data_IF_349350692982
#
_entry.id   IF_349350692982
#
_cell.length_a   1.000
_cell.length_b   1.000
_cell.length_c   1.000
_cell.angle_alpha   90.00
_cell.angle_beta   90.00
_cell.angle_gamma   90.00
#
_symmetry.space_group_name_H-M   'P 1'
#
loop_
_entity.id
_entity.type
_entity.pdbx_description
1 polymer ?
#
# COMPACT_ATOMS: atom_id res chain seq x y z
N UNK A 1 -16.80 -9.79 -16.11
CA UNK A 1 -15.77 -9.41 -16.59
C UNK A 1 -14.35 -9.99 -16.14
N UNK A 2 -13.25 -9.57 -16.46
CA UNK A 2 -12.09 -10.28 -15.62
C UNK A 2 -11.70 -9.93 -14.21
N UNK A 3 -11.13 -10.48 -13.59
CA UNK A 3 -11.11 -10.28 -11.99
C UNK A 3 -10.10 -8.84 -11.65
N UNK A 4 -10.20 -7.95 -11.05
CA UNK A 4 -8.87 -6.98 -10.70
C UNK A 4 -7.55 -7.35 -10.56
N UNK A 5 -7.01 -6.75 -10.90
CA UNK A 5 -5.45 -6.88 -9.53
C UNK A 5 -5.18 -5.99 -8.71
N UNK A 6 -5.05 -6.44 -7.50
CA UNK A 6 -4.52 -5.56 -6.09
C UNK A 6 -3.01 -6.03 -5.99
N UNK A 7 -1.91 -4.68 -6.44
CA UNK A 7 -0.88 -4.31 -6.04
C UNK A 7 -0.35 -3.86 -4.88
N UNK A 8 -0.09 -4.46 -3.38
CA UNK A 8 -0.03 -4.25 -2.37
C UNK A 8 1.55 -4.01 -1.67
N UNK A 9 1.97 -2.52 -1.38
CA UNK A 9 3.26 -2.68 -0.68
C UNK A 9 3.06 -2.74 1.00
N UNK A 10 3.60 -3.36 2.07
CA UNK A 10 3.48 -3.26 3.23
C UNK A 10 3.73 -2.68 4.34
N UNK A 11 5.26 -1.73 4.26
CA UNK A 11 5.47 -0.58 4.98
C UNK A 11 4.83 0.56 4.34
N UNK A 12 4.27 1.42 5.53
CA UNK A 12 3.48 3.02 4.81
C UNK A 12 2.08 2.39 4.74
N UNK A 13 1.73 1.48 4.34
CA UNK A 13 -0.27 1.06 3.44
C UNK A 13 -0.65 0.24 4.71
N UNK A 14 0.15 -0.86 5.21
CA UNK A 14 -0.70 -1.79 6.28
C UNK A 14 0.77 -1.84 7.43
N UNK A 15 1.70 -1.73 7.73
CA UNK A 15 2.34 -1.45 8.83
C UNK A 15 2.81 0.09 8.78
N UNK A 16 2.06 0.66 9.70
CA UNK A 16 1.99 1.73 9.92
C UNK A 16 3.21 2.53 10.70
N UNK A 17 3.23 4.23 10.53
CA UNK A 17 4.36 4.68 11.37
C UNK A 17 4.13 5.57 12.49
N UNK A 18 2.76 5.89 13.77
CA UNK A 18 2.44 7.08 13.72
C UNK A 18 3.10 7.47 14.93
N UNK A 19 2.86 8.76 14.75
CA UNK A 19 3.76 9.39 15.93
C UNK A 19 3.54 8.66 17.16
N UNK A 20 4.78 8.63 18.09
CA UNK A 20 5.21 8.14 18.99
C UNK A 20 4.46 8.48 20.55
N UNK A 21 3.67 9.58 20.35
CA UNK A 21 3.03 10.49 21.06
C UNK A 21 1.41 9.66 20.97
N UNK A 22 1.16 9.83 19.74
CA UNK A 22 -0.21 9.33 19.51
C UNK A 22 -0.24 7.41 19.51
N UNK A 23 0.94 6.71 19.68
CA UNK A 23 0.90 5.73 20.16
C UNK A 23 0.14 5.46 22.12
N UNK A 24 1.41 6.12 22.39
CA UNK A 24 1.40 6.25 24.05
C UNK A 24 -0.15 6.46 24.33
N UNK A 25 -0.72 7.42 23.95
CA UNK A 25 -1.68 7.60 24.08
C UNK A 25 -3.21 7.02 23.26
N UNK A 26 -2.82 5.69 22.65
CA UNK A 26 -3.89 4.90 22.45
C UNK A 26 -4.70 5.46 21.25
N UNK A 27 -4.09 6.70 20.63
CA UNK A 27 -4.65 7.09 19.60
C UNK A 27 -5.70 8.21 19.85
N UNK A 28 -5.35 8.55 20.97
CA UNK A 28 -6.23 9.96 21.33
C UNK A 28 -5.03 11.42 20.67
N UNK A 29 -6.22 12.08 20.56
CA UNK A 29 -5.41 13.37 19.62
C UNK A 29 -5.74 14.71 21.13
N UNK A 30 -6.43 14.19 22.04
CA UNK A 30 -6.96 15.51 23.06
C UNK A 30 -5.90 16.19 23.34
N UNK A 31 -4.74 15.91 23.02
CA UNK A 31 -3.61 16.98 24.12
C UNK A 31 -2.69 17.75 22.69
N UNK A 32 -3.11 17.43 21.52
CA UNK A 32 -2.97 18.40 20.44
C UNK A 32 -3.59 19.59 20.39
N UNK A 33 -3.30 21.02 19.75
CA UNK A 33 -3.93 22.07 19.91
C UNK A 33 -5.17 21.67 18.99
N UNK A 34 -6.09 22.44 18.77
CA UNK A 34 -7.24 22.18 18.06
C UNK A 34 -7.20 22.38 16.83
N UNK A 35 -6.48 23.56 16.56
CA UNK A 35 -6.20 23.25 14.82
C UNK A 35 -5.29 22.71 14.09
N UNK A 36 -4.78 21.78 15.04
CA UNK A 36 -3.47 20.52 14.38
C UNK A 36 -4.12 20.09 13.74
N UNK A 37 -3.20 19.90 12.07
CA UNK A 37 -4.38 18.82 11.09
C UNK A 37 -4.17 17.17 11.66
N UNK A 38 -3.20 17.08 12.14
CA UNK A 38 -2.74 15.73 12.66
C UNK A 38 -4.43 15.19 13.44
N UNK A 39 -5.01 16.31 13.69
CA UNK A 39 -6.39 15.30 14.75
C UNK A 39 -7.22 14.44 13.41
N UNK A 40 -7.40 15.41 12.31
CA UNK A 40 -8.14 15.01 11.18
C UNK A 40 -7.54 13.76 10.83
N UNK A 41 -6.10 13.41 10.52
CA UNK A 41 -5.23 12.39 10.29
C UNK A 41 -5.18 10.89 11.15
N UNK A 42 -5.53 11.16 12.33
CA UNK A 42 -5.70 10.26 13.34
C UNK A 42 -6.87 10.11 13.98
N UNK A 43 -8.25 10.73 13.03
CA UNK A 43 -9.21 10.75 13.47
C UNK A 43 -10.14 8.86 13.63
N UNK A 44 -10.95 8.78 14.37
CA UNK A 44 -11.59 7.48 13.87
C UNK A 44 -12.20 7.64 12.33
N UNK A 45 -12.74 8.51 11.42
CA UNK A 45 -13.18 8.56 10.11
C UNK A 45 -12.39 8.60 9.28
N UNK A 46 -10.79 9.16 9.60
CA UNK A 46 -9.51 8.75 8.54
C UNK A 46 -8.84 7.57 8.34
N UNK A 47 -8.84 6.65 10.14
CA UNK A 47 -7.59 6.10 10.65
C UNK A 47 -8.03 4.93 10.71
N UNK A 48 -7.41 4.11 10.43
CA UNK A 48 -7.30 2.57 10.82
C UNK A 48 -6.28 2.03 12.31
N UNK A 49 -6.67 3.15 13.35
CA UNK A 49 -5.76 2.69 14.42
C UNK A 49 -5.19 1.01 14.59
N UNK A 50 -3.92 1.14 14.55
CA UNK A 50 -3.25 -0.49 14.93
C UNK A 50 -3.91 -1.44 16.08
N UNK A 51 -4.34 -2.19 15.73
CA UNK A 51 -4.64 -2.67 17.00
C UNK A 51 -4.12 -4.45 17.11
N UNK A 52 -3.18 -4.21 16.22
CA UNK A 52 -2.12 -5.70 16.37
C UNK A 52 -0.64 -5.24 16.28
N UNK A 53 0.17 -6.01 17.11
CA UNK A 53 1.45 -5.37 16.86
C UNK A 53 2.21 -7.05 16.80
N UNK A 54 3.80 -7.33 16.30
CA UNK A 54 4.23 -8.77 16.37
C UNK A 54 5.67 -7.68 15.56
N UNK A 55 6.75 -8.84 16.20
CA UNK A 55 8.15 -8.09 15.80
C UNK A 55 8.77 -9.71 14.95
N UNK A 56 9.08 -9.02 13.41
CA UNK A 56 9.56 -10.27 12.37
C UNK A 56 11.11 -10.38 12.42
N UNK A 57 11.31 -11.10 12.45
CA UNK A 57 13.12 -10.84 11.72
C UNK A 57 13.29 -10.85 9.97
N UNK A 58 14.14 -9.86 9.32
CA UNK A 58 14.13 -9.72 9.03
C UNK A 58 15.79 -10.38 8.32
N UNK A 59 15.64 -11.35 7.75
CA UNK A 59 17.01 -12.21 7.93
C UNK A 59 18.32 -11.62 7.49
N UNK A 60 18.10 -10.94 6.13
CA UNK A 60 19.43 -10.39 5.44
C UNK A 60 19.70 -9.19 6.09
N UNK A 61 19.21 -9.04 7.11
CA UNK A 61 19.67 -7.70 7.69
C UNK A 61 19.68 -8.03 9.74
N UNK A 62 19.86 -9.22 9.52
CA UNK A 62 19.78 -9.87 11.28
C UNK A 62 18.73 -9.53 12.23
N UNK A 63 18.10 -8.93 11.77
CA UNK A 63 17.40 -7.35 12.50
C UNK A 63 15.71 -7.81 12.83
N UNK A 64 15.23 -8.04 14.14
CA UNK A 64 13.58 -7.92 13.90
C UNK A 64 13.02 -6.52 14.31
N UNK A 65 11.83 -5.79 13.22
CA UNK A 65 11.57 -5.11 13.49
C UNK A 65 9.88 -5.15 13.52
N UNK A 66 9.58 -4.38 14.29
CA UNK A 66 7.90 -4.30 15.22
C UNK A 66 6.91 -3.82 13.77
N UNK A 67 6.38 -4.59 13.62
CA UNK A 67 5.28 -4.38 12.73
C UNK A 67 3.97 -3.89 13.72
N UNK A 68 2.92 -3.16 13.23
CA UNK A 68 1.82 -2.46 13.39
C UNK A 68 1.04 -2.46 12.37
N UNK A 69 -0.37 -2.88 12.69
CA UNK A 69 -1.67 -2.78 11.84
C UNK A 69 -2.77 -2.74 12.37
N UNK A 70 -4.14 -2.29 11.76
CA UNK A 70 -4.98 -2.62 11.92
C UNK A 70 -5.85 -4.19 11.65
N UNK A 71 -6.58 -5.02 12.27
CA UNK A 71 -7.09 -6.37 12.10
C UNK A 71 -8.00 -5.97 10.49
N UNK A 72 -9.13 -4.97 11.18
CA UNK A 72 -10.05 -4.83 10.23
C UNK A 72 -9.25 -4.07 8.79
N UNK A 73 -8.58 -3.33 8.54
CA UNK A 73 -8.24 -2.75 7.39
C UNK A 73 -7.82 -4.13 6.49
N UNK A 74 -6.91 -5.06 7.21
CA UNK A 74 -6.34 -6.40 6.47
C UNK A 74 -7.63 -7.55 5.71
N UNK A 75 -8.61 -6.96 6.86
CA UNK A 75 -9.68 -8.30 6.70
C UNK A 75 -10.37 -7.46 5.40
N UNK A 76 -10.78 -6.07 5.01
CA UNK A 76 -11.25 -5.34 4.33
C UNK A 76 -10.63 -5.63 3.09
N UNK A 77 -9.24 -5.85 3.03
CA UNK A 77 -8.74 -5.91 1.63
C UNK A 77 -8.39 -7.22 1.42
N UNK A 78 -8.31 -8.14 2.33
CA UNK A 78 -8.55 -9.42 2.15
C UNK A 78 -9.84 -10.20 1.18
N UNK A 79 -10.75 -9.62 1.41
CA UNK A 79 -12.41 -9.69 1.49
C UNK A 79 -12.52 -8.93 -0.16
N UNK A 80 -11.68 -8.36 -0.77
CA UNK A 80 -11.32 -7.51 -2.17
C UNK A 80 -12.09 -8.89 -3.00
N UNK A 81 -12.66 -8.85 -3.89
CA UNK A 81 -13.05 -9.78 -5.38
C UNK A 81 -11.83 -9.10 -6.19
N UNK A 82 -10.67 -9.82 -5.72
CA UNK A 82 -9.52 -9.18 -6.88
C UNK A 82 -8.27 -9.97 -6.36
N UNK A 83 -7.45 -10.66 -7.49
CA UNK A 83 -6.61 -11.10 -7.37
C UNK A 83 -5.25 -10.18 -6.60
N UNK A 84 -4.75 -10.39 -5.19
CA UNK A 84 -4.10 -9.86 -4.39
C UNK A 84 -2.84 -10.21 -4.53
N UNK A 85 -1.53 -9.06 -4.54
CA UNK A 85 -0.35 -9.47 -4.26
C UNK A 85 0.54 -8.86 -3.75
N UNK A 86 1.67 -8.91 -3.22
CA UNK A 86 2.76 -8.55 -2.58
C UNK A 86 3.29 -8.10 -3.29
N UNK A 87 3.57 -6.13 -3.87
CA UNK A 87 4.52 -5.93 -4.12
C UNK A 87 5.46 -4.82 -3.44
N UNK A 88 6.45 -5.25 -2.73
CA UNK A 88 6.99 -5.14 -1.21
C UNK A 88 8.48 -5.19 -1.54
N UNK A 89 9.25 -4.64 -0.43
CA UNK A 89 10.65 -4.59 -0.11
C UNK A 89 11.08 -5.66 0.77
N UNK A 90 9.64 -5.91 1.41
CA UNK A 90 9.71 -7.40 2.18
C UNK A 90 9.44 -8.76 1.26
N UNK A 91 9.64 -8.80 0.24
CA UNK A 91 9.46 -9.66 -0.66
C UNK A 91 10.18 -11.18 -0.34
N UNK A 92 11.04 -10.98 0.22
CA UNK A 92 12.35 -12.45 0.71
C UNK A 92 11.59 -12.87 2.39
N UNK A 93 10.22 -12.22 2.75
CA UNK A 93 9.97 -11.91 4.44
C UNK A 93 8.24 -12.01 4.35
N UNK A 94 7.83 -12.26 2.86
CA UNK A 94 6.35 -12.07 2.89
C UNK A 94 5.72 -13.23 3.40
N UNK A 95 6.30 -14.58 3.25
CA UNK A 95 5.85 -16.26 4.27
C UNK A 95 5.45 -15.07 5.76
N UNK A 96 6.41 -14.52 5.88
CA UNK A 96 6.23 -14.10 7.60
C UNK A 96 5.07 -13.22 7.65
N UNK A 97 4.91 -12.53 6.53
CA UNK A 97 3.90 -11.10 6.53
C UNK A 97 2.51 -12.07 6.48
N UNK A 98 2.47 -12.84 5.47
CA UNK A 98 1.21 -14.14 4.95
C UNK A 98 1.20 -14.49 6.85
N UNK A 99 1.93 -15.13 7.26
CA UNK A 99 1.04 -15.65 8.85
C UNK A 99 0.74 -14.66 9.49
N UNK A 100 1.65 -13.52 10.06
CA UNK A 100 1.18 -12.44 10.68
C UNK A 100 -0.14 -11.86 10.69
N UNK A 101 -0.38 -11.72 9.23
CA UNK A 101 -2.02 -10.93 9.14
C UNK A 101 -3.01 -11.65 8.67
N UNK A 102 -2.58 -13.32 8.79
CA UNK A 102 -3.63 -14.55 8.48
C UNK A 102 -4.35 -14.14 7.01
N UNK A 103 -3.38 -14.05 6.31
CA UNK A 103 -3.63 -13.96 4.88
C UNK A 103 -2.55 -14.83 4.00
N UNK A 104 -3.36 -15.06 2.42
CA UNK A 104 -2.56 -15.53 1.27
C UNK A 104 -2.42 -15.09 0.57
N UNK A 105 -1.46 -14.10 0.44
CA UNK A 105 -1.06 -13.54 -0.92
C UNK A 105 0.21 -13.61 -1.70
N UNK A 106 -0.14 -14.11 -2.74
CA UNK A 106 1.50 -14.54 -3.53
C UNK A 106 2.24 -13.15 -3.88
N UNK A 107 3.52 -13.36 -4.28
CA UNK A 107 5.01 -12.38 -3.63
C UNK A 107 4.79 -11.89 -5.21
N UNK A 108 5.31 -10.78 -5.69
CA UNK A 108 5.87 -10.79 -7.17
C UNK A 108 7.23 -10.69 -6.44
N UNK A 109 7.96 -11.44 -7.91
CA UNK A 109 9.98 -10.87 -7.55
C UNK A 109 9.53 -10.01 -8.12
N UNK A 110 10.18 -8.67 -7.99
CA UNK A 110 10.67 -7.46 -8.63
C UNK A 110 11.69 -7.02 -8.58
N UNK A 111 12.76 -7.91 -7.28
CA UNK A 111 14.11 -7.57 -7.22
C UNK A 111 14.74 -9.02 -7.45
N UNK A 112 16.18 -9.59 -6.99
CA UNK A 112 16.64 -10.51 -6.58
C UNK A 112 17.71 -10.26 -5.29
N UNK A 113 17.11 -10.48 -4.50
CA UNK A 113 17.70 -10.10 -3.02
C UNK A 113 19.60 -10.95 -3.11
N UNK A 114 19.57 -11.68 -3.66
CA UNK A 114 20.92 -12.55 -3.37
C UNK A 114 22.32 -11.66 -4.88
N UNK A 115 21.56 -10.96 -4.94
CA UNK A 115 22.54 -10.12 -5.57
C UNK A 115 22.39 -8.62 -5.41
N UNK A 116 23.81 -7.96 -5.63
CA UNK A 116 24.06 -6.27 -5.14
C UNK A 116 23.37 -5.62 -5.62
N UNK A 117 22.69 -5.38 -6.87
CA UNK A 117 22.42 -4.92 -7.96
C UNK A 117 21.04 -5.30 -8.19
N UNK A 118 20.63 -6.55 -7.38
CA UNK A 118 19.52 -7.26 -7.59
C UNK A 118 18.10 -6.41 -7.97
N UNK A 119 17.95 -5.29 -8.91
CA UNK A 119 16.48 -5.25 -9.66
C UNK A 119 16.25 -5.73 -10.75
N UNK A 120 15.46 -6.95 -10.60
CA UNK A 120 15.03 -7.26 -11.83
C UNK A 120 14.12 -6.61 -12.78
N UNK A 121 12.81 -5.77 -12.30
CA UNK A 121 12.27 -5.08 -12.90
C UNK A 121 11.68 -3.43 -12.16
N UNK A 122 11.73 -3.64 -11.00
CA UNK A 122 11.30 -2.70 -10.08
C UNK A 122 9.54 -2.73 -9.81
N UNK A 123 9.11 -1.75 -8.97
CA UNK A 123 7.99 -2.22 -8.41
C UNK A 123 6.98 -1.09 -9.58
N UNK A 124 7.26 0.20 -10.59
CA UNK A 124 6.49 0.63 -11.07
C UNK A 124 6.61 -0.17 -12.46
N UNK A 125 8.28 -0.85 -13.20
CA UNK A 125 8.04 -1.43 -14.16
C UNK A 125 6.94 -2.83 -14.01
N UNK A 126 6.69 -3.51 -13.19
CA UNK A 126 5.62 -4.83 -12.96
C UNK A 126 4.38 -4.02 -12.90
N UNK A 127 4.01 -2.49 -12.56
CA UNK A 127 2.51 -2.07 -12.98
C UNK A 127 2.44 -1.91 -14.51
N UNK A 128 3.90 -1.36 -15.17
CA UNK A 128 3.57 -1.12 -16.42
C UNK A 128 3.26 -2.43 -17.41
N UNK A 129 3.96 -3.34 -16.77
CA UNK A 129 4.35 -4.98 -17.61
C UNK A 129 2.36 -5.45 -16.84
N UNK A 130 1.68 -5.02 -15.79
CA UNK A 130 0.36 -5.74 -15.65
C UNK A 130 -0.15 -5.24 -16.64
N UNK A 131 -0.31 -3.65 -17.08
CA UNK A 131 -1.02 -2.93 -18.21
C UNK A 131 -1.90 -4.06 -19.37
N UNK A 132 -0.49 -5.11 -19.44
CA UNK A 132 -1.16 -5.78 -21.01
C UNK A 132 -2.04 -7.01 -21.06
N UNK A 133 -2.37 -7.06 -19.77
CA UNK A 133 -3.33 -7.53 -19.16
C UNK A 133 -4.84 -7.29 -19.28
N UNK A 134 -5.38 -6.22 -19.80
CA UNK A 134 -6.14 -5.35 -19.90
C UNK A 134 -7.41 -6.30 -18.53
N UNK A 135 -6.85 -5.73 -17.56
CA UNK A 135 -8.14 -6.16 -15.75
C UNK A 135 -7.38 -4.80 -15.33
N UNK A 136 -8.90 -4.13 -14.74
CA UNK A 136 -8.19 -3.17 -13.86
C UNK A 136 -8.06 -3.42 -12.90
N UNK A 137 -6.71 -2.62 -12.23
CA UNK A 137 -5.25 -2.52 -11.23
C UNK A 137 -5.37 -1.82 -9.86
N UNK A 138 -5.18 -1.71 -9.01
CA UNK A 138 -5.30 -1.36 -7.93
C UNK A 138 -3.69 -1.56 -7.57
N UNK A 139 -2.99 -0.12 -7.35
CA UNK A 139 -1.73 0.22 -6.79
C UNK A 139 -1.59 0.68 -5.27
N UNK A 140 -1.10 0.13 -4.15
CA UNK A 140 -0.85 0.60 -3.14
C UNK A 140 -0.10 1.00 -2.87
N UNK A 141 0.53 2.06 -2.11
CA UNK A 141 2.11 2.26 -2.31
C UNK A 141 2.08 3.63 -1.97
N UNK A 142 2.63 3.70 -0.50
CA UNK A 142 3.58 5.35 -0.04
C UNK A 142 4.62 5.80 -0.65
N UNK A 143 5.33 5.43 -0.86
CA UNK A 143 6.27 5.91 -1.69
C UNK A 143 6.31 6.27 -3.25
N UNK A 144 5.53 4.70 -3.98
CA UNK A 144 5.85 5.12 -5.40
C UNK A 144 4.81 5.44 -6.14
N UNK A 145 4.03 5.69 -5.69
CA UNK A 145 2.62 5.95 -6.18
C UNK A 145 2.41 7.51 -6.78
N UNK A 146 3.24 8.40 -6.75
CA UNK A 146 3.77 9.46 -7.33
C UNK A 146 3.07 9.99 -8.53
N UNK A 147 2.95 11.17 -8.52
CA UNK A 147 2.93 12.20 -10.02
C UNK A 147 3.59 11.70 -11.34
N UNK A 148 4.80 11.13 -10.99
CA UNK A 148 5.55 10.77 -12.15
C UNK A 148 5.09 9.01 -12.44
N UNK A 149 4.79 8.49 -11.65
CA UNK A 149 3.99 6.67 -11.66
C UNK A 149 2.56 7.12 -12.88
N UNK A 150 2.41 7.99 -12.29
CA UNK A 150 0.85 8.19 -13.11
C UNK A 150 0.68 8.32 -14.63
N UNK A 151 1.93 9.72 -14.59
CA UNK A 151 1.85 10.22 -16.08
C UNK A 151 2.82 8.79 -16.76
N UNK A 152 3.40 8.08 -16.36
CA UNK A 152 4.00 7.38 -17.07
C UNK A 152 3.10 5.81 -17.26
N UNK A 153 1.68 5.54 -16.61
CA UNK A 153 0.89 4.65 -16.98
C UNK A 153 -0.16 5.35 -17.94
N UNK A 154 0.06 6.42 -17.42
CA UNK A 154 -1.30 7.45 -18.21
C UNK A 154 -0.61 6.98 -20.23
N UNK A 155 0.40 7.38 -19.95
CA UNK A 155 1.27 7.51 -21.55
C UNK A 155 1.78 6.13 -22.05
N UNK A 156 1.22 5.01 -21.29
CA UNK A 156 1.55 3.76 -21.47
C UNK A 156 0.61 2.89 -22.50
N UNK A 157 0.35 2.58 -23.21
CA UNK A 157 -1.09 1.93 -24.02
C UNK A 157 -1.38 0.86 -23.01
N UNK A 158 -2.83 1.08 -22.74
CA UNK A 158 -3.41 -0.05 -21.81
C UNK A 158 -5.72 0.18 -22.39
N UNK A 159 -5.91 -0.82 -21.86
CA UNK A 159 -7.81 -0.33 -22.28
C UNK A 159 -8.28 -0.38 -20.68
N UNK A 160 -7.84 -1.38 -19.43
CA UNK A 160 -7.98 -1.24 -18.54
C UNK A 160 -7.94 0.24 -17.17
N UNK A 161 -8.86 0.03 -16.38
CA UNK A 161 -8.72 2.00 -15.63
C UNK A 161 -7.42 0.94 -14.39
N UNK A 162 -6.76 2.43 -13.98
CA UNK A 162 -5.85 2.03 -13.21
C UNK A 162 -6.17 3.10 -11.73
N UNK A 163 -6.09 2.35 -11.18
CA UNK A 163 -6.01 3.52 -9.51
C UNK A 163 -4.78 3.16 -8.61
N UNK A 164 -4.20 3.97 -8.33
CA UNK A 164 -3.51 4.29 -7.40
C UNK A 164 -3.56 5.17 -6.03
N UNK A 165 -2.89 4.40 -4.92
CA UNK A 165 -3.17 4.88 -3.67
C UNK A 165 -2.07 5.01 -2.87
N UNK A 166 -1.58 6.35 -2.79
CA UNK A 166 -0.68 6.58 -1.69
C UNK A 166 -0.68 6.99 -0.71
N UNK A 167 -0.87 6.18 0.30
CA UNK A 167 -1.31 6.74 2.33
C UNK A 167 -0.55 7.77 2.37
N UNK A 168 -0.92 8.05 3.88
CA UNK A 168 0.33 8.83 4.12
C UNK A 168 1.17 7.40 5.39
N UNK A 169 2.22 7.59 5.25
CA UNK A 169 2.95 6.47 6.06
C UNK A 169 2.69 6.43 7.79
N UNK A 170 2.19 6.99 8.28
CA UNK A 170 1.94 7.17 9.30
C UNK A 170 0.29 6.77 10.11
N UNK A 171 -0.69 6.58 8.82
CA UNK A 171 -1.56 5.62 9.23
C UNK A 171 -1.62 4.81 8.20
N UNK A 172 -1.21 4.36 7.03
CA UNK A 172 -1.30 3.48 6.30
C UNK A 172 -2.82 3.70 5.19
N UNK A 173 -2.98 2.84 4.84
CA UNK A 173 -4.88 2.88 3.77
C UNK A 173 -5.52 3.94 4.48
N UNK A 174 -5.86 4.65 4.22
CA UNK A 174 -7.15 5.66 5.53
C UNK A 174 -8.55 4.93 5.34
N UNK A 175 -9.36 5.02 6.16
CA UNK A 175 -11.17 4.65 5.82
C UNK A 175 -11.40 5.04 4.50
N UNK A 176 -11.52 6.51 3.94
CA UNK A 176 -11.88 6.70 2.91
C UNK A 176 -11.19 5.59 1.13
N UNK A 177 -9.89 5.82 1.79
CA UNK A 177 -9.08 5.70 0.63
C UNK A 177 -9.41 4.03 0.56
N UNK A 178 -9.54 3.22 1.43
CA UNK A 178 -10.37 1.73 1.72
C UNK A 178 -11.75 1.91 0.92
N UNK A 179 -12.71 2.31 1.19
CA UNK A 179 -13.74 2.48 0.58
C UNK A 179 -13.71 2.96 -1.09
N UNK A 180 -12.97 3.71 -1.07
CA UNK A 180 -12.47 4.08 -2.83
C UNK A 180 -11.86 2.52 -3.03
N UNK A 181 -11.26 1.97 -2.63
CA UNK A 181 -10.71 1.33 -3.04
C UNK A 181 -11.90 -0.10 -3.48
N UNK A 182 -12.52 -0.66 -2.54
CA UNK A 182 -13.69 -0.89 -2.83
C UNK A 182 -14.75 -0.85 -3.92
N UNK A 183 -15.06 0.56 -3.88
CA UNK A 183 -15.75 1.27 -5.07
C UNK A 183 -15.42 0.62 -6.41
N UNK A 184 -14.16 1.06 -6.20
CA UNK A 184 -13.30 0.92 -7.53
C UNK A 184 -13.19 -0.93 -8.23
N UNK A 185 -12.80 -1.60 -7.18
CA UNK A 185 -12.90 -2.99 -7.31
C UNK A 185 -14.58 -3.52 -7.98
N UNK A 186 -15.70 -2.83 -7.30
CA UNK A 186 -17.18 -3.21 -7.45
C UNK A 186 -17.67 -2.79 -8.86
N UNK A 187 -17.00 -1.66 -8.91
CA UNK A 187 -17.41 -0.59 -10.14
C UNK A 187 -16.27 -0.06 -11.01
N UNK A 188 -15.26 -0.84 -11.71
CA UNK A 188 -14.39 -0.02 -11.99
C UNK A 188 -14.83 0.84 -13.24
N UNK A 189 -14.13 2.01 -13.36
CA UNK A 189 -14.66 3.17 -14.28
C UNK A 189 -14.14 1.79 -15.97
N UNK A 190 -14.80 2.52 -16.97
CA UNK A 190 -14.91 2.12 -18.48
C UNK A 190 -13.52 2.44 -18.76
N UNK A 191 -12.49 1.95 -19.65
CA UNK A 191 -11.73 2.48 -20.19
C UNK A 191 -10.24 2.75 -19.40
N UNK A 192 -9.17 3.09 -20.40
CA UNK A 192 -8.42 3.49 -19.70
C UNK A 192 -8.14 4.58 -19.07
N UNK A 193 -8.92 4.59 -17.52
CA UNK A 193 -9.06 5.75 -16.77
C UNK A 193 -8.01 5.56 -15.64
N UNK A 194 -7.11 6.71 -15.40
CA UNK A 194 -5.74 6.70 -14.87
C UNK A 194 -6.13 7.72 -13.61
N UNK A 195 -6.57 7.78 -12.17
CA UNK A 195 -7.00 7.78 -10.93
C UNK A 195 -5.38 7.96 -9.96
N UNK A 196 -5.31 8.49 -10.03
CA UNK A 196 -4.08 8.62 -8.26
C UNK A 196 -4.67 9.23 -7.31
N UNK A 197 -4.71 8.98 -5.97
CA UNK A 197 -5.19 9.57 -4.59
C UNK A 197 -3.42 8.62 -3.60
N UNK A 198 -3.26 10.49 -3.46
CA UNK A 198 -1.99 10.42 -2.80
C UNK A 198 -2.34 11.53 -1.67
N UNK A 199 -1.86 10.88 -0.14
CA UNK A 199 -1.74 11.62 0.47
C UNK A 199 -0.61 12.70 1.09
N UNK A 200 -0.92 13.72 0.26
CA UNK A 200 0.14 14.97 0.57
C UNK A 200 0.77 15.37 -0.51
N UNK A 201 1.14 16.56 -1.06
CA UNK A 201 1.85 17.05 -1.74
C UNK A 201 3.32 16.31 -2.47
N UNK A 202 2.84 15.70 -3.12
CA UNK A 202 3.59 14.24 -3.75
C UNK A 202 5.31 14.54 -3.49
N UNK A 203 5.93 13.87 -2.45
CA UNK A 203 7.44 13.68 -2.32
C UNK A 203 7.56 13.11 -3.64
N UNK A 204 8.56 13.73 -4.43
CA UNK A 204 9.41 12.81 -5.57
C UNK A 204 9.89 11.92 -4.53
N UNK A 205 9.28 10.67 -4.70
CA UNK A 205 9.79 9.26 -4.02
C UNK A 205 11.16 8.88 -4.62
N UNK A 206 12.35 9.14 -4.17
CA UNK A 206 13.78 8.66 -4.47
C UNK A 206 13.07 7.13 -5.13
N UNK A 207 12.95 6.97 -6.34
CA UNK A 207 12.84 5.57 -7.30
C UNK A 207 14.20 4.66 -6.76
N UNK A 208 14.00 3.54 -6.07
CA UNK A 208 15.13 2.87 -5.50
C UNK A 208 15.48 2.06 -7.04
N UNK A 209 16.76 2.50 -6.91
CA UNK A 209 17.30 1.91 -8.34
C UNK A 209 18.68 0.98 -7.96
#
# INVERSE_FOLDING_TARGET
MTRPLVFIDFDGVINQFPDDKVIRRQGRTDWMEPDDPRRDTYSPDNWFGPDRRERLLVRDLGRRFTIRWNAELVARLDALDADKWWLTTWQPETAQLNRALSVDWPTVQWYDPTTRDGILTGKRRTILDALKQDRPIVWLDDEETTYNAGLAIQTTPHEAPVLGVGPDSAIGVGRPQMDLVEDFIRNPPAGSVVRFETAGDGHEGHWGF
#
